data_IF_039973026557
#
_entry.id   IF_039973026557
#
_cell.length_a   1.000
_cell.length_b   1.000
_cell.length_c   1.000
_cell.angle_alpha   90.00
_cell.angle_beta   90.00
_cell.angle_gamma   90.00
#
_symmetry.space_group_name_H-M   'P 1'
#
loop_
_entity.id
_entity.type
_entity.pdbx_description
1 polymer ?
#
# COMPACT_ATOMS: atom_id res chain seq x y z
N UNK A 1 16.64 10.61 19.49
CA UNK A 1 15.37 10.62 18.73
C UNK A 1 15.15 10.19 17.86
N UNK A 2 14.73 9.34 17.11
CA UNK A 2 14.60 8.76 15.39
C UNK A 2 13.47 10.39 14.97
N UNK A 3 13.95 10.66 14.00
CA UNK A 3 13.45 11.87 13.73
C UNK A 3 12.01 11.01 12.75
N UNK A 4 10.52 11.04 13.23
CA UNK A 4 9.76 10.46 12.55
C UNK A 4 8.94 11.51 11.36
N UNK A 5 9.25 11.26 10.06
CA UNK A 5 8.50 11.80 8.87
C UNK A 5 6.80 11.38 7.87
N UNK A 6 6.51 12.07 8.50
CA UNK A 6 5.04 11.64 7.18
C UNK A 6 5.47 11.63 5.95
N UNK A 7 5.02 10.44 5.73
CA UNK A 7 5.89 10.61 3.64
C UNK A 7 4.66 11.19 3.02
N UNK A 8 3.53 10.48 3.35
CA UNK A 8 2.13 10.65 2.69
C UNK A 8 0.81 10.84 3.61
N UNK A 9 -0.42 11.71 3.05
CA UNK A 9 -1.64 11.33 3.65
C UNK A 9 -2.89 11.08 2.57
N UNK A 10 -3.07 10.88 3.06
CA UNK A 10 -5.08 11.02 2.02
C UNK A 10 -4.52 9.77 1.96
N UNK A 11 -4.60 8.21 2.16
CA UNK A 11 -4.52 6.99 1.68
C UNK A 11 -5.91 5.96 2.38
N UNK A 12 -5.96 5.59 1.70
CA UNK A 12 -7.47 4.63 1.85
C UNK A 12 -7.45 3.43 3.22
N UNK A 13 -6.85 3.79 3.96
CA UNK A 13 -6.81 2.48 5.15
C UNK A 13 -5.46 1.46 4.69
N UNK A 14 -4.19 2.53 4.25
CA UNK A 14 -2.92 1.70 3.83
C UNK A 14 -2.18 0.92 4.95
N UNK A 15 -1.89 -0.28 4.16
CA UNK A 15 -1.18 -1.57 4.68
C UNK A 15 0.13 -2.18 4.12
N UNK A 16 0.31 -3.18 4.31
CA UNK A 16 1.69 -4.19 3.81
C UNK A 16 2.76 -2.96 3.01
N UNK A 17 3.44 -1.91 3.51
CA UNK A 17 4.24 -1.61 3.04
C UNK A 17 5.49 -2.30 2.54
N UNK A 18 6.11 -2.20 1.20
CA UNK A 18 7.38 -2.35 0.50
C UNK A 18 8.02 -1.46 0.51
N UNK A 19 9.33 -1.44 1.05
CA UNK A 19 10.25 0.05 0.10
C UNK A 19 10.97 -0.98 -1.53
N UNK A 20 11.09 0.33 -1.99
CA UNK A 20 11.27 0.08 -3.08
C UNK A 20 13.02 0.44 -3.29
N UNK A 21 14.32 -0.23 -4.37
CA UNK A 21 15.39 0.40 -4.28
C UNK A 21 15.03 1.88 -4.81
N UNK A 22 14.40 2.46 -5.61
CA UNK A 22 14.77 4.00 -5.52
C UNK A 22 14.02 4.89 -3.99
N UNK A 23 14.12 4.22 -2.80
CA UNK A 23 13.44 4.56 -2.27
C UNK A 23 11.77 4.94 -1.72
N UNK A 24 11.14 4.80 -2.76
CA UNK A 24 9.77 4.94 -3.10
C UNK A 24 9.01 3.59 -2.44
N UNK A 25 7.75 3.78 -1.42
CA UNK A 25 7.36 2.61 -1.23
C UNK A 25 5.96 2.28 -2.00
N UNK A 26 5.78 0.98 -2.27
CA UNK A 26 4.56 0.56 -2.49
C UNK A 26 3.55 -0.09 -1.33
N UNK A 27 2.75 0.49 -1.04
CA UNK A 27 1.53 -0.49 -0.16
C UNK A 27 0.07 -0.43 -1.17
N UNK A 28 -0.90 -1.34 -0.08
CA UNK A 28 -2.06 -1.62 -0.25
C UNK A 28 -2.80 0.01 0.15
N UNK A 29 -4.13 0.30 -0.41
CA UNK A 29 -4.89 1.38 0.36
C UNK A 29 -6.52 -0.06 0.50
N UNK A 30 -6.72 -0.38 1.27
CA UNK A 30 -7.97 -1.22 1.39
C UNK A 30 -9.27 -0.69 1.12
N UNK A 31 -9.39 0.88 1.38
CA UNK A 31 -11.05 1.69 1.06
C UNK A 31 -10.80 1.95 -0.32
N UNK A 32 -9.71 2.54 -1.00
CA UNK A 32 -9.12 2.34 -2.41
C UNK A 32 -9.42 1.46 -3.11
N UNK A 33 -9.32 -0.01 -2.88
CA UNK A 33 -9.25 -1.32 -3.64
C UNK A 33 -7.98 -0.82 -4.65
N UNK A 34 -6.85 -0.67 -4.24
CA UNK A 34 -5.43 -0.08 -4.79
C UNK A 34 -4.06 -0.77 -4.33
N UNK A 35 -3.03 -0.61 -4.93
CA UNK A 35 -1.91 -1.00 -4.83
C UNK A 35 -1.18 0.82 -4.98
N UNK A 36 -0.75 1.41 -4.17
CA UNK A 36 0.05 2.63 -4.51
C UNK A 36 1.26 3.10 -3.89
N UNK A 37 1.88 3.71 -5.69
CA UNK A 37 3.45 4.31 -4.76
C UNK A 37 3.69 5.65 -4.16
N UNK A 38 4.37 5.52 -3.28
CA UNK A 38 4.62 6.80 -2.85
C UNK A 38 6.18 7.31 -3.00
N UNK A 39 6.50 8.25 -3.63
CA UNK A 39 8.27 8.34 -3.88
C UNK A 39 8.86 9.33 -2.29
N UNK A 40 10.14 9.51 -2.36
CA UNK A 40 10.32 10.20 -1.07
C UNK A 40 9.67 11.21 -1.08
N UNK A 41 9.90 12.19 -2.12
CA UNK A 41 9.07 13.67 -1.85
C UNK A 41 7.50 13.53 -1.59
N UNK A 42 7.10 12.51 -1.22
CA UNK A 42 5.31 11.98 -0.94
C UNK A 42 4.45 11.94 -2.10
N UNK A 43 4.82 12.13 -3.25
CA UNK A 43 3.77 12.32 -4.00
C UNK A 43 3.29 10.71 -4.60
N UNK A 44 2.12 10.56 -4.15
CA UNK A 44 1.45 9.41 -3.91
C UNK A 44 0.81 9.37 -5.46
N UNK A 45 1.29 7.81 -6.35
CA UNK A 45 0.37 7.83 -7.74
C UNK A 45 -0.03 5.93 -7.45
N UNK A 46 -1.13 5.93 -8.44
CA UNK A 46 -1.69 4.82 -9.04
C UNK A 46 -0.58 3.86 -9.16
N UNK A 47 -0.29 2.73 -8.49
CA UNK A 47 0.72 1.45 -9.24
C UNK A 47 -0.03 0.66 -9.69
N UNK A 48 -1.34 0.41 -9.36
CA UNK A 48 -1.89 -1.17 -10.07
C UNK A 48 -3.23 -1.18 -8.91
N UNK A 49 -4.23 -1.16 -10.10
CA UNK A 49 -5.34 -1.89 -9.45
C UNK A 49 -5.58 -3.39 -8.91
N UNK A 50 -6.15 -3.49 -7.97
CA UNK A 50 -6.53 -4.49 -6.88
C UNK A 50 -7.35 -4.99 -7.06
N UNK A 51 -8.98 -4.11 -6.84
CA UNK A 51 -9.78 -5.00 -6.54
C UNK A 51 -10.17 -5.42 -4.68
N UNK A 52 -10.95 -5.75 -4.29
CA UNK A 52 -11.64 -6.52 -3.55
C UNK A 52 -10.57 -5.39 -2.23
N UNK A 53 -10.13 -6.11 -1.22
CA UNK A 53 -9.77 -6.05 0.23
C UNK A 53 -8.21 -6.25 0.04
N UNK A 54 -7.61 -5.34 -0.82
CA UNK A 54 -5.99 -6.18 -0.49
C UNK A 54 -5.42 -5.32 0.42
N UNK A 55 -4.28 -6.25 1.62
CA UNK A 55 -3.75 -6.25 2.64
C UNK A 55 -2.66 -6.14 2.63
N UNK A 56 -2.12 -7.07 2.58
CA UNK A 56 -0.17 -7.62 3.01
C UNK A 56 0.15 -7.17 1.37
N UNK A 57 1.61 -6.90 1.47
CA UNK A 57 2.44 -7.33 0.43
C UNK A 57 3.80 -7.50 0.10
N UNK A 58 4.09 -8.35 -0.33
CA UNK A 58 5.86 -9.05 -0.57
C UNK A 58 6.35 -9.14 -1.87
N UNK A 59 7.49 -8.65 -1.74
CA UNK A 59 8.28 -9.03 -3.38
C UNK A 59 8.63 -10.60 -3.51
N UNK A 60 8.43 -10.99 -3.91
CA UNK A 60 8.83 -12.36 -4.31
C UNK A 60 10.49 -12.93 -4.78
N UNK A 61 10.71 -14.02 -4.74
CA UNK A 61 12.11 -14.27 -5.47
C UNK A 61 12.08 -13.84 -6.88
N UNK A 62 11.23 -13.75 -7.71
CA UNK A 62 11.04 -13.54 -9.25
C UNK A 62 11.24 -11.99 -9.06
N UNK A 63 11.09 -11.22 -8.53
CA UNK A 63 10.72 -9.84 -8.17
C UNK A 63 9.53 -9.22 -8.52
N UNK A 64 8.30 -10.27 -8.40
CA UNK A 64 6.91 -9.54 -8.69
C UNK A 64 6.68 -9.10 -7.14
N UNK A 65 5.22 -8.49 -7.19
CA UNK A 65 4.91 -8.01 -5.94
C UNK A 65 4.09 -9.36 -5.82
N UNK A 66 3.79 -9.97 -4.36
CA UNK A 66 2.90 -10.70 -4.62
C UNK A 66 1.59 -9.89 -3.36
N UNK A 67 0.62 -10.35 -3.44
CA UNK A 67 -0.37 -9.49 -2.64
C UNK A 67 -1.59 -10.32 -1.94
N UNK A 68 -2.10 -10.22 -0.73
CA UNK A 68 -2.93 -10.62 0.21
C UNK A 68 -4.29 -9.80 -0.53
N UNK A 69 -5.53 -10.49 -0.76
CA UNK A 69 -6.71 -9.83 -1.21
C UNK A 69 -7.94 -10.55 -0.66
N UNK A 70 -8.90 -10.37 0.57
CA UNK A 70 -9.79 -10.66 0.82
C UNK A 70 -10.87 -10.70 -0.28
N UNK A 71 -10.85 -10.34 -1.62
CA UNK A 71 -12.16 -10.37 -2.18
C UNK A 71 -13.05 -9.32 -1.65
N UNK A 72 -12.64 -8.33 -1.48
CA UNK A 72 -13.50 -7.47 -0.81
C UNK A 72 -14.43 -7.89 0.39
N UNK A 73 -13.98 -8.28 1.36
CA UNK A 73 -14.88 -8.75 2.61
C UNK A 73 -14.73 -7.03 3.18
N UNK A 74 -15.97 -6.63 3.20
CA UNK A 74 -15.74 -4.84 3.73
C UNK A 74 -15.55 -4.64 5.11
N UNK A 75 -14.48 -3.86 5.47
CA UNK A 75 -13.94 -3.00 6.86
C UNK A 75 -15.47 -2.28 7.08
N UNK A 76 -16.37 -2.63 7.64
CA UNK A 76 -17.52 -1.68 8.69
C UNK A 76 -16.21 -1.45 9.73
N UNK A 77 -16.45 0.49 9.21
CA UNK A 77 -15.86 0.91 10.73
C UNK A 77 -16.62 1.26 11.56
N UNK A 78 -16.27 0.62 12.85
CA UNK A 78 -17.88 0.57 13.89
C UNK A 78 -18.25 -0.22 14.61
N UNK A 79 -17.59 -1.52 14.21
CA UNK A 79 -18.26 -2.87 14.56
C UNK A 79 -17.17 -3.79 15.14
#
# INVERSE_FOLDING_TARGET
MTDVQILATGLGFPEGPVVMPDGSVILTEIRNARCSRVTPDGKVSLYSAAGGGPNGLAVGPDGALYLCNNGGSRYVEGV
#
